data_IF_368871857060
#
_entry.id   IF_368871857060
#
_cell.length_a   1.000
_cell.length_b   1.000
_cell.length_c   1.000
_cell.angle_alpha   90.00
_cell.angle_beta   90.00
_cell.angle_gamma   90.00
#
_symmetry.space_group_name_H-M   'P 1'
#
loop_
_entity.id
_entity.type
_entity.pdbx_description
1 polymer ?
#
# COMPACT_ATOMS: atom_id res chain seq x y z
N UNK A 1 -3.55 -5.91 -6.65
CA UNK A 1 -4.32 -5.60 -5.03
C UNK A 1 -4.45 -6.41 -4.25
N UNK A 2 -4.51 -7.59 -4.53
CA UNK A 2 -4.60 -8.93 -3.21
C UNK A 2 -2.74 -8.97 -2.89
N UNK A 3 -2.12 -8.55 -3.94
CA UNK A 3 -0.74 -8.78 -3.05
C UNK A 3 -0.16 -7.84 -1.65
N UNK A 4 -1.09 -6.51 -2.27
CA UNK A 4 -0.59 -4.88 -1.17
C UNK A 4 -1.69 -5.37 0.29
N UNK A 5 -2.86 -6.29 0.08
CA UNK A 5 -3.49 -6.71 1.42
C UNK A 5 -2.79 -7.85 2.18
N UNK A 6 -2.29 -8.65 1.51
CA UNK A 6 -1.71 -9.53 2.61
C UNK A 6 -0.67 -8.91 3.54
N UNK A 7 -0.90 -9.97 4.74
CA UNK A 7 -0.15 -9.78 5.95
C UNK A 7 0.99 -9.93 6.32
N UNK A 8 2.11 -10.14 5.17
CA UNK A 8 3.12 -10.07 5.52
C UNK A 8 4.25 -9.28 5.08
N UNK A 9 4.88 -8.81 5.72
CA UNK A 9 6.38 -8.09 5.59
C UNK A 9 7.23 -8.27 4.24
N UNK A 10 7.13 -7.28 3.65
CA UNK A 10 8.21 -7.05 2.26
C UNK A 10 9.66 -6.60 2.44
N UNK A 11 9.98 -5.86 3.50
CA UNK A 11 11.30 -5.77 4.11
C UNK A 11 11.73 -6.66 4.94
N UNK A 12 11.08 -7.34 5.80
CA UNK A 12 11.41 -8.54 7.29
C UNK A 12 11.39 -9.89 6.45
N UNK A 13 11.30 -10.16 5.31
CA UNK A 13 11.54 -11.70 4.77
C UNK A 13 12.49 -12.49 5.45
N UNK A 14 13.52 -12.31 5.70
CA UNK A 14 15.01 -12.71 6.08
C UNK A 14 15.08 -12.52 7.30
N UNK A 15 14.44 -11.99 7.85
CA UNK A 15 14.85 -11.79 10.01
C UNK A 15 13.59 -12.39 10.46
N UNK A 16 12.48 -11.71 10.47
CA UNK A 16 11.67 -12.58 11.00
C UNK A 16 10.62 -13.52 10.50
N UNK A 17 9.52 -14.35 11.21
CA UNK A 17 8.69 -15.64 10.46
C UNK A 17 7.64 -15.09 10.00
N UNK A 18 7.37 -13.64 9.86
CA UNK A 18 6.03 -12.41 8.99
C UNK A 18 6.61 -12.60 8.01
N UNK A 19 7.71 -12.98 7.20
CA UNK A 19 8.30 -12.85 5.41
C UNK A 19 6.79 -13.49 5.09
N UNK A 20 6.43 -12.68 3.88
CA UNK A 20 6.03 -13.13 2.54
C UNK A 20 7.24 -14.05 1.96
N UNK A 21 6.22 -14.86 1.36
CA UNK A 21 6.90 -16.00 0.61
C UNK A 21 7.55 -15.83 -0.72
N UNK A 22 8.58 -15.91 -1.10
CA UNK A 22 9.20 -16.05 -2.14
C UNK A 22 8.49 -16.07 -3.64
N UNK A 23 7.68 -17.01 -3.63
CA UNK A 23 6.51 -16.49 -4.87
C UNK A 23 5.95 -15.49 -4.70
N UNK A 24 5.29 -14.99 -3.87
CA UNK A 24 4.48 -13.36 -3.94
C UNK A 24 5.59 -12.25 -4.04
N UNK A 25 6.54 -12.42 -3.66
CA UNK A 25 7.50 -11.14 -3.40
C UNK A 25 8.70 -11.48 -5.03
N UNK A 26 8.20 -12.55 -5.49
CA UNK A 26 9.71 -12.61 -6.53
C UNK A 26 9.23 -11.61 -7.90
N UNK A 27 7.85 -11.04 -8.01
CA UNK A 27 7.88 -9.90 -9.27
C UNK A 27 8.09 -8.78 -8.24
N UNK A 28 8.90 -8.35 -7.05
CA UNK A 28 8.38 -6.95 -6.35
C UNK A 28 9.71 -6.90 -6.30
N UNK A 29 11.62 -7.99 -6.47
CA UNK A 29 12.51 -8.05 -5.94
C UNK A 29 13.21 -8.00 -7.09
N UNK A 30 12.72 -8.32 -8.46
CA UNK A 30 13.35 -8.40 -9.64
C UNK A 30 14.16 -9.48 -9.66
N UNK A 31 14.55 -9.98 -10.85
CA UNK A 31 15.15 -11.68 -11.63
C UNK A 31 16.32 -11.36 -10.69
N UNK A 32 17.19 -10.05 -10.10
CA UNK A 32 18.42 -10.72 -9.61
C UNK A 32 18.49 -10.28 -7.88
N UNK A 33 17.41 -9.78 -7.48
CA UNK A 33 17.80 -10.06 -5.91
C UNK A 33 18.23 -8.14 -5.23
N UNK A 34 18.82 -7.57 -6.57
CA UNK A 34 19.48 -6.38 -6.01
C UNK A 34 18.51 -5.53 -5.67
N UNK A 35 17.41 -5.29 -5.63
CA UNK A 35 16.04 -4.13 -5.74
C UNK A 35 15.46 -3.92 -4.41
N UNK A 36 15.90 -3.31 -3.63
CA UNK A 36 15.02 -3.13 -2.38
C UNK A 36 13.52 -3.00 -2.64
N UNK A 37 12.46 -4.30 -1.74
CA UNK A 37 10.83 -4.47 -2.22
C UNK A 37 9.98 -2.46 -2.46
N UNK A 38 10.55 -1.97 -1.49
CA UNK A 38 10.01 -0.76 -0.83
C UNK A 38 10.63 0.48 -2.25
N UNK A 39 11.70 0.74 -2.66
CA UNK A 39 12.18 1.11 -3.63
C UNK A 39 11.27 0.59 -5.38
N UNK A 40 11.05 -0.40 -5.45
CA UNK A 40 10.37 -0.64 -6.53
C UNK A 40 8.41 -0.60 -6.36
N UNK A 41 8.23 -0.59 -5.07
CA UNK A 41 6.78 -0.07 -4.57
C UNK A 41 6.87 1.34 -4.96
N UNK A 42 7.38 1.75 -4.52
CA UNK A 42 7.69 4.10 -4.41
C UNK A 42 7.39 4.23 -5.82
N UNK A 43 8.44 3.61 -6.99
CA UNK A 43 8.13 3.66 -8.07
C UNK A 43 7.28 3.13 -8.88
N UNK A 44 6.53 2.43 -8.44
CA UNK A 44 5.00 1.86 -8.64
C UNK A 44 4.34 2.75 -8.61
N UNK A 45 3.97 3.37 -7.24
CA UNK A 45 3.14 4.64 -6.73
C UNK A 45 3.40 5.48 -7.85
N UNK A 46 4.63 6.02 -7.99
CA UNK A 46 4.75 7.34 -8.87
C UNK A 46 4.32 7.47 -10.35
N UNK A 47 4.71 6.11 -10.83
CA UNK A 47 4.15 5.85 -12.40
C UNK A 47 3.18 5.92 -12.20
N UNK A 48 1.89 4.87 -11.46
CA UNK A 48 0.71 4.91 -11.19
C UNK A 48 0.19 6.15 -11.40
N UNK A 49 0.17 7.20 -10.24
CA UNK A 49 0.11 8.21 -10.14
C UNK A 49 -0.04 9.23 -11.41
N UNK A 50 1.00 9.38 -12.07
CA UNK A 50 1.66 9.91 -13.33
C UNK A 50 0.04 9.62 -14.33
N UNK A 51 0.01 8.07 -14.52
CA UNK A 51 -0.77 7.50 -15.60
C UNK A 51 -2.11 7.33 -15.32
N UNK A 52 -2.50 7.77 -14.35
CA UNK A 52 -4.58 8.31 -13.85
C UNK A 52 -4.62 9.02 -14.27
N UNK A 53 -3.49 10.54 -13.80
CA UNK A 53 -3.33 11.58 -14.20
C UNK A 53 -3.46 11.62 -15.67
N UNK A 54 -2.90 11.48 -16.39
CA UNK A 54 -2.99 11.14 -18.00
C UNK A 54 -4.54 10.36 -18.55
N UNK A 55 -4.76 9.38 -17.74
CA UNK A 55 -5.91 8.74 -18.40
C UNK A 55 -6.88 9.49 -17.95
N UNK A 56 -7.34 10.22 -16.55
CA UNK A 56 -8.53 11.64 -16.46
C UNK A 56 -8.65 12.22 -17.87
N UNK A 57 -7.23 12.40 -18.37
CA UNK A 57 -6.98 13.82 -18.93
C UNK A 57 -7.63 13.18 -20.72
N UNK A 58 -7.63 11.93 -21.10
CA UNK A 58 -8.60 11.58 -22.28
C UNK A 58 -10.14 11.44 -22.32
N UNK A 59 -10.80 11.69 -23.33
CA UNK A 59 -11.94 12.09 -23.44
C UNK A 59 -12.72 10.29 -23.47
N UNK A 60 -12.16 9.66 -22.63
CA UNK A 60 -13.07 8.27 -22.55
C UNK A 60 -13.79 8.05 -21.51
N UNK A 61 -15.17 8.44 -21.24
CA UNK A 61 -15.65 7.44 -20.29
C UNK A 61 -15.15 5.67 -19.25
N UNK A 62 -14.16 6.24 -18.88
CA UNK A 62 -13.71 5.38 -17.59
C UNK A 62 -13.80 5.53 -16.31
N UNK A 63 -14.03 4.45 -15.21
CA UNK A 63 -14.40 4.76 -14.07
C UNK A 63 -12.97 5.24 -12.90
N UNK A 64 -12.44 5.99 -12.61
CA UNK A 64 -11.94 6.18 -11.62
C UNK A 64 -11.40 5.45 -10.15
N UNK A 65 -12.41 4.58 -10.03
CA UNK A 65 -12.90 3.93 -8.78
C UNK A 65 -12.00 3.42 -8.37
N UNK A 66 -11.48 2.37 -9.32
CA UNK A 66 -10.54 1.25 -9.08
C UNK A 66 -8.93 1.58 -8.73
N UNK A 67 -8.58 2.34 -10.03
CA UNK A 67 -7.26 2.79 -10.11
C UNK A 67 -6.86 3.65 -8.70
N UNK A 68 -7.85 4.40 -8.09
CA UNK A 68 -7.53 5.19 -7.03
C UNK A 68 -7.74 4.11 -5.55
N UNK A 69 -8.27 3.60 -5.49
CA UNK A 69 -7.95 2.22 -5.07
C UNK A 69 -6.60 1.83 -4.45
N UNK A 70 -6.08 1.47 -5.80
CA UNK A 70 -4.83 0.67 -5.97
C UNK A 70 -3.71 1.48 -5.63
N UNK A 71 -3.86 3.00 -5.70
CA UNK A 71 -2.58 4.36 -5.98
C UNK A 71 -2.49 4.13 -4.08
N UNK A 72 -3.89 4.50 -3.26
CA UNK A 72 -4.22 4.10 -1.94
C UNK A 72 -3.85 3.54 -1.16
N UNK A 73 -3.72 1.89 -1.71
CA UNK A 73 -3.16 0.66 -1.24
C UNK A 73 -2.21 0.25 -0.98
N UNK A 74 -1.02 1.23 -2.34
CA UNK A 74 0.46 1.36 -2.53
C UNK A 74 0.98 2.15 -1.53
N UNK A 75 0.22 3.37 -1.21
CA UNK A 75 0.91 4.50 -0.36
C UNK A 75 0.26 3.64 0.73
N UNK A 76 -0.95 3.54 1.09
CA UNK A 76 -0.54 2.73 3.08
C UNK A 76 0.00 1.66 2.87
N UNK A 77 0.42 0.71 2.06
CA UNK A 77 1.51 -0.43 2.43
C UNK A 77 3.26 0.05 2.69
N UNK A 78 3.07 1.37 1.68
CA UNK A 78 5.00 1.90 2.12
C UNK A 78 4.89 2.43 3.53
N UNK A 79 3.80 3.04 4.02
CA UNK A 79 3.83 3.05 5.45
C UNK A 79 4.14 2.65 6.41
N UNK A 80 2.75 1.45 6.01
CA UNK A 80 3.15 0.26 6.66
C UNK A 80 4.39 -0.18 6.95
N UNK A 81 4.73 -0.65 6.11
CA UNK A 81 6.25 -1.20 6.13
C UNK A 81 7.57 -0.28 6.53
N UNK A 82 7.40 1.05 6.26
CA UNK A 82 7.65 1.74 7.03
C UNK A 82 8.16 1.49 8.97
N UNK A 83 6.73 2.02 9.08
CA UNK A 83 6.47 1.61 10.34
C UNK A 83 6.49 0.06 11.03
N UNK A 84 6.49 -1.11 10.08
CA UNK A 84 6.99 -2.28 10.69
C UNK A 84 8.20 -2.14 11.21
N UNK A 85 9.57 -1.32 9.84
CA UNK A 85 10.73 -0.71 10.64
C UNK A 85 11.31 -0.47 11.62
N UNK A 86 10.45 0.41 12.02
CA UNK A 86 10.72 1.78 12.72
C UNK A 86 10.49 0.96 14.01
N UNK A 87 9.21 -0.05 14.40
CA UNK A 87 8.87 -0.95 15.54
C UNK A 87 8.71 -2.39 15.36
N UNK A 88 9.94 -2.63 15.59
CA UNK A 88 9.77 -3.89 15.84
C UNK A 88 9.56 -4.95 16.25
N UNK A 89 9.42 -4.57 17.47
CA UNK A 89 8.91 -5.12 18.82
C UNK A 89 7.42 -4.99 19.07
N UNK A 90 6.84 -4.13 18.30
CA UNK A 90 5.59 -3.55 18.07
C UNK A 90 5.40 -2.15 18.93
N UNK A 91 4.58 -1.56 18.96
CA UNK A 91 4.33 -0.42 19.87
C UNK A 91 4.17 -0.28 21.23
N UNK A 92 4.12 -1.64 21.94
CA UNK A 92 3.64 -2.11 23.36
C UNK A 92 4.67 -3.47 24.03
N UNK A 93 5.31 -3.19 23.63
CA UNK A 93 6.36 -4.16 24.38
C UNK A 93 6.34 -5.48 23.32
N UNK A 94 6.74 -6.81 24.30
CA UNK A 94 7.21 -7.87 23.76
C UNK A 94 6.47 -8.86 23.33
N UNK A 95 4.87 -8.64 23.77
CA UNK A 95 3.59 -9.30 23.65
C UNK A 95 2.43 -8.30 23.05
N UNK A 96 3.11 -6.97 22.90
CA UNK A 96 2.20 -6.26 21.95
C UNK A 96 1.33 -6.65 20.81
N UNK A 97 0.29 -5.87 20.43
CA UNK A 97 -0.28 -6.12 18.94
C UNK A 97 0.80 -5.28 17.85
N UNK A 98 0.80 -6.27 17.14
CA UNK A 98 1.94 -6.43 15.78
C UNK A 98 1.38 -5.63 15.10
N UNK A 99 2.52 -4.28 14.20
CA UNK A 99 1.83 -4.06 12.50
C UNK A 99 1.70 -5.15 11.82
N UNK A 100 0.54 -4.89 11.39
CA UNK A 100 0.13 -5.27 9.89
C UNK A 100 0.23 -4.55 8.38
N UNK A 101 0.89 -4.51 7.57
CA UNK A 101 1.53 -3.62 6.63
C UNK A 101 0.46 -3.51 5.82
N UNK A 102 -0.69 -4.88 5.64
CA UNK A 102 -1.64 -5.15 5.02
C UNK A 102 -3.09 -4.02 5.30
N UNK A 103 -3.12 -4.14 6.99
CA UNK A 103 -4.52 -3.13 7.06
C UNK A 103 -3.88 -1.47 6.88
N UNK A 104 -2.63 -1.33 6.59
CA UNK A 104 -2.60 0.31 6.40
C UNK A 104 -2.43 0.76 4.67
N UNK A 105 -2.31 -0.89 4.26
CA UNK A 105 -2.89 -0.18 2.67
C UNK A 105 -4.24 -0.27 2.53
N UNK A 106 -5.39 -1.49 3.38
CA UNK A 106 -6.52 -0.95 3.41
C UNK A 106 -7.41 0.13 4.16
N UNK A 107 -6.88 0.77 4.70
CA UNK A 107 -6.90 1.90 5.28
C UNK A 107 -6.28 3.47 4.50
N UNK A 108 -5.21 3.11 3.59
CA UNK A 108 -4.72 4.22 2.52
C UNK A 108 -5.50 3.82 1.37
N UNK A 109 -6.35 3.02 0.78
CA UNK A 109 -7.06 3.33 -0.23
C UNK A 109 -8.26 3.35 0.12
N UNK A 110 -8.77 3.49 1.26
CA UNK A 110 -10.08 4.05 1.76
C UNK A 110 -10.16 5.70 1.79
N UNK A 111 -8.69 6.36 2.60
CA UNK A 111 -8.77 7.55 2.56
C UNK A 111 -8.38 8.39 1.34
N UNK A 112 -7.79 7.75 0.33
CA UNK A 112 -7.13 7.77 -1.01
C UNK A 112 -8.61 8.10 -1.93
N UNK A 113 -9.25 7.43 -1.53
CA UNK A 113 -11.04 7.16 -2.52
C UNK A 113 -12.06 8.29 -1.69
N UNK A 114 -11.78 8.68 -0.84
CA UNK A 114 -12.63 9.69 0.25
C UNK A 114 -12.52 10.97 -0.21
N UNK A 115 -10.96 11.33 -0.09
CA UNK A 115 -10.78 12.57 -0.34
C UNK A 115 -10.58 13.11 -1.82
N UNK A 116 -10.53 12.02 -3.09
CA UNK A 116 -10.49 12.43 -4.20
C UNK A 116 -12.05 12.99 -4.53
N UNK A 117 -12.81 11.92 -4.03
CA UNK A 117 -14.41 12.22 -4.44
C UNK A 117 -15.34 13.11 -3.20
N UNK A 118 -14.66 13.81 -2.71
CA UNK A 118 -14.94 14.84 -1.65
C UNK A 118 -16.20 14.24 -0.73
N UNK A 119 -16.20 12.37 -0.92
CA UNK A 119 -17.14 12.12 0.00
C UNK A 119 -17.08 11.73 1.68
N UNK A 120 -16.02 12.53 2.18
CA UNK A 120 -15.37 12.40 3.66
C UNK A 120 -17.06 13.48 3.99
N UNK A 121 -16.71 14.75 3.54
CA UNK A 121 -17.18 16.00 3.24
C UNK A 121 -18.76 15.62 4.12
N UNK A 122 -19.46 14.77 3.04
CA UNK A 122 -21.08 14.28 2.66
C UNK A 122 -21.72 13.66 3.94
N UNK A 123 -20.87 12.96 5.08
CA UNK A 123 -20.88 11.94 5.73
C UNK A 123 -21.23 13.40 7.71
N UNK A 124 -20.37 14.16 7.42
CA UNK A 124 -20.44 15.24 8.12
C UNK A 124 -21.46 16.30 8.07
N UNK A 125 -21.94 16.48 7.11
CA UNK A 125 -23.56 17.44 6.78
C UNK A 125 -24.85 16.87 7.27
N UNK A 126 -24.88 15.27 7.25
CA UNK A 126 -26.02 14.59 7.99
C UNK A 126 -26.51 14.35 8.77
N UNK A 127 -25.58 14.99 9.84
CA UNK A 127 -25.50 14.86 11.38
C UNK A 127 -25.37 16.37 12.10
#
# INVERSE_FOLDING_TARGET
LADFISNCTFMLSNVTERGCSLDRIGHWIGPSGELHPLSSLAVYFCVYFILVAICVSLAVPAGIFVPSFVIGACGGRIIGEVMASLYPQGIRGPDGPQIFPGLYAVVGASFFFFCFTHHFYIYRIQK
#
